data_IF_385252956797
#
_entry.id   IF_385252956797
#
_cell.length_a   1.000
_cell.length_b   1.000
_cell.length_c   1.000
_cell.angle_alpha   90.00
_cell.angle_beta   90.00
_cell.angle_gamma   90.00
#
_symmetry.space_group_name_H-M   'P 1'
#
loop_
_entity.id
_entity.type
_entity.pdbx_description
1 polymer ?
#
# COMPACT_ATOMS: atom_id res chain seq x y z
N UNK A 1 -22.77 26.91 -4.23
CA UNK A 1 -23.07 26.61 -5.50
C UNK A 1 -23.79 25.12 -5.07
N UNK A 2 -24.52 24.92 -6.38
CA UNK A 2 -25.65 24.10 -6.72
C UNK A 2 -24.88 22.05 -7.16
N UNK A 3 -23.77 22.82 -7.66
CA UNK A 3 -23.17 21.63 -7.68
C UNK A 3 -22.15 21.01 -6.73
N UNK A 4 -22.14 21.49 -5.72
CA UNK A 4 -21.32 20.38 -4.67
C UNK A 4 -22.17 20.11 -3.78
N UNK A 5 -23.52 19.71 -4.12
CA UNK A 5 -24.36 18.20 -3.32
C UNK A 5 -24.19 17.45 -3.83
N UNK A 6 -23.81 17.43 -5.01
CA UNK A 6 -24.25 16.04 -5.78
C UNK A 6 -23.03 15.34 -5.89
N UNK A 7 -22.04 15.19 -4.72
CA UNK A 7 -20.85 14.94 -5.21
C UNK A 7 -20.33 14.31 -3.11
N UNK A 8 -21.51 13.81 -2.57
CA UNK A 8 -21.63 14.14 -1.19
C UNK A 8 -21.96 12.54 -0.80
N UNK A 9 -21.16 11.26 -0.46
CA UNK A 9 -19.72 11.65 0.25
C UNK A 9 -18.94 12.19 -1.00
N UNK A 10 -17.66 12.63 -1.18
CA UNK A 10 -16.32 12.20 -1.48
C UNK A 10 -15.51 10.81 -1.15
N UNK A 11 -15.15 9.64 -1.66
CA UNK A 11 -15.03 8.42 -1.31
C UNK A 11 -13.36 8.42 -1.88
N UNK A 12 -12.19 9.11 -1.32
CA UNK A 12 -10.69 8.89 -1.54
C UNK A 12 -10.27 7.25 -1.99
N UNK A 13 -9.79 6.85 -2.87
CA UNK A 13 -8.95 5.31 -2.22
C UNK A 13 -7.86 5.67 -3.04
N UNK A 14 -6.74 4.71 -2.88
CA UNK A 14 -5.78 4.45 -3.54
C UNK A 14 -4.47 3.80 -2.65
N UNK A 15 -3.59 2.86 -2.99
CA UNK A 15 -2.40 2.27 -2.44
C UNK A 15 -2.22 3.19 -0.96
N UNK A 16 -1.34 2.37 -0.20
CA UNK A 16 -0.74 2.64 0.90
C UNK A 16 -0.05 3.50 0.45
N UNK A 17 0.36 4.59 1.00
CA UNK A 17 1.63 5.51 0.93
C UNK A 17 0.96 7.01 -0.27
N UNK A 18 0.24 6.17 -1.34
CA UNK A 18 -0.25 7.39 -2.15
C UNK A 18 -0.44 9.10 -1.78
N UNK A 19 -0.33 9.00 -0.76
CA UNK A 19 -0.90 10.57 -0.05
C UNK A 19 -2.01 10.92 0.15
N UNK A 20 -3.53 9.90 0.15
CA UNK A 20 -4.51 10.28 0.79
C UNK A 20 -4.98 10.89 1.99
N UNK A 21 -4.09 11.06 2.85
CA UNK A 21 -4.02 11.46 4.07
C UNK A 21 -3.96 12.55 4.27
N UNK A 22 -2.84 12.96 3.54
CA UNK A 22 -1.98 14.47 2.67
C UNK A 22 -3.11 14.93 2.28
N UNK A 23 -3.84 14.49 1.17
CA UNK A 23 -5.09 15.43 0.17
C UNK A 23 -5.70 15.78 1.46
N UNK A 24 -6.30 14.70 2.24
CA UNK A 24 -7.28 15.17 3.61
C UNK A 24 -6.78 16.00 4.22
N UNK A 25 -5.70 16.55 4.74
CA UNK A 25 -5.00 17.75 5.48
C UNK A 25 -5.32 18.85 4.46
N UNK A 26 -4.57 18.77 3.40
CA UNK A 26 -5.17 19.55 2.23
C UNK A 26 -6.60 20.37 2.19
N UNK A 27 -7.28 19.73 2.16
CA UNK A 27 -8.81 20.07 1.86
C UNK A 27 -8.93 20.60 2.80
N UNK A 28 -8.86 20.04 4.83
CA UNK A 28 -8.36 20.34 5.60
C UNK A 28 -8.17 21.62 6.10
N UNK A 29 -6.86 21.43 5.72
CA UNK A 29 -6.40 23.09 6.14
C UNK A 29 -6.93 24.20 5.19
N UNK A 30 -7.09 24.60 3.60
CA UNK A 30 -7.85 25.12 3.06
C UNK A 30 -9.63 25.82 3.66
N UNK A 31 -10.32 24.78 4.34
CA UNK A 31 -11.56 25.02 4.70
C UNK A 31 -11.95 25.24 5.86
N UNK A 32 -10.48 25.51 6.59
CA UNK A 32 -10.96 25.38 8.18
C UNK A 32 -11.21 26.86 8.56
N UNK A 33 -10.87 27.90 7.97
CA UNK A 33 -11.36 29.42 8.00
C UNK A 33 -12.47 29.61 7.90
N UNK A 34 -14.05 29.02 6.67
CA UNK A 34 -14.73 29.20 6.42
C UNK A 34 -15.58 28.32 6.91
N UNK A 35 -15.46 26.89 7.17
CA UNK A 35 -16.42 25.70 7.64
C UNK A 35 -15.94 25.10 9.11
N UNK A 36 -16.46 24.39 10.07
CA UNK A 36 -16.51 23.94 11.17
C UNK A 36 -15.77 22.37 10.45
N UNK A 37 -14.38 22.56 10.53
CA UNK A 37 -14.05 21.54 9.47
C UNK A 37 -13.06 20.26 10.55
N UNK A 38 -13.85 19.28 10.93
CA UNK A 38 -13.12 17.91 11.65
C UNK A 38 -12.27 17.42 11.00
N UNK A 39 -11.28 16.32 11.08
CA UNK A 39 -10.39 15.69 10.83
C UNK A 39 -10.19 14.67 11.57
N UNK A 40 -10.71 13.58 11.67
CA UNK A 40 -10.29 12.25 12.42
C UNK A 40 -9.75 11.03 11.34
N UNK A 41 -8.97 10.50 12.15
CA UNK A 41 -8.60 8.67 11.31
C UNK A 41 -10.10 7.64 12.04
N UNK A 42 -9.76 6.65 11.59
CA UNK A 42 -10.88 5.60 12.38
C UNK A 42 -10.94 5.09 13.40
N UNK A 43 -9.42 4.77 13.17
CA UNK A 43 -8.93 4.10 14.27
C UNK A 43 -8.89 5.24 15.68
N UNK A 44 -8.96 6.84 15.76
CA UNK A 44 -9.28 7.08 16.54
C UNK A 44 -10.78 7.72 16.95
N UNK A 45 -11.78 7.38 15.66
CA UNK A 45 -13.12 7.63 15.99
C UNK A 45 -13.58 6.52 16.84
N UNK A 46 -12.72 4.91 16.81
CA UNK A 46 -13.11 3.69 17.26
C UNK A 46 -12.70 4.20 18.83
N UNK A 47 -11.62 4.99 18.98
CA UNK A 47 -10.95 5.33 20.40
C UNK A 47 -12.57 6.20 20.98
N UNK A 48 -12.25 7.39 20.76
CA UNK A 48 -13.72 8.23 21.63
C UNK A 48 -14.88 7.71 21.40
N UNK A 49 -15.03 6.27 20.56
CA UNK A 49 -16.51 5.64 20.43
C UNK A 49 -16.32 5.03 21.89
N UNK A 50 -15.23 3.84 21.95
CA UNK A 50 -15.58 3.13 23.48
C UNK A 50 -15.14 3.82 24.97
N UNK A 51 -14.38 5.33 24.78
CA UNK A 51 -14.29 5.92 25.73
C UNK A 51 -15.53 6.67 26.29
N UNK A 52 -16.55 6.84 25.26
CA UNK A 52 -18.02 7.69 25.67
C UNK A 52 -18.95 6.36 26.05
N UNK A 53 -18.71 4.99 25.93
CA UNK A 53 -18.93 3.80 25.91
C UNK A 53 -18.95 3.72 27.43
N UNK A 54 -17.62 3.56 28.14
CA UNK A 54 -16.95 3.42 29.33
C UNK A 54 -17.29 4.75 30.28
N UNK A 55 -17.43 6.17 29.98
CA UNK A 55 -18.21 7.21 30.44
C UNK A 55 -19.27 7.44 30.54
N UNK A 56 -20.29 6.85 30.16
CA UNK A 56 -21.91 6.54 29.50
C UNK A 56 -22.25 7.95 29.08
N UNK A 57 -21.03 8.67 28.17
CA UNK A 57 -21.04 10.09 27.96
C UNK A 57 -21.24 9.65 26.37
N UNK A 58 -22.17 8.91 25.78
CA UNK A 58 -22.61 9.10 24.60
C UNK A 58 -23.68 10.06 23.88
N UNK A 59 -24.01 11.07 24.45
CA UNK A 59 -24.64 12.19 23.53
C UNK A 59 -24.02 13.15 23.64
N UNK A 60 -22.74 13.37 24.29
CA UNK A 60 -21.80 14.55 24.16
C UNK A 60 -20.66 13.67 22.90
N UNK A 61 -20.62 12.44 22.97
CA UNK A 61 -19.96 11.95 21.16
C UNK A 61 -20.94 12.30 20.13
N UNK A 62 -21.94 11.88 20.22
CA UNK A 62 -23.13 11.92 19.47
C UNK A 62 -22.81 13.92 19.15
N UNK A 63 -22.74 14.69 19.82
CA UNK A 63 -23.03 16.02 19.50
C UNK A 63 -21.58 16.42 19.00
N UNK A 64 -20.29 15.80 19.36
CA UNK A 64 -19.15 15.98 19.19
C UNK A 64 -19.25 16.42 17.46
N UNK A 65 -19.69 14.94 16.97
CA UNK A 65 -19.02 14.54 15.90
C UNK A 65 -20.14 15.62 15.02
N UNK A 66 -21.87 15.17 15.03
CA UNK A 66 -22.51 15.43 14.25
C UNK A 66 -23.04 17.37 14.36
N UNK A 67 -22.10 17.96 14.95
CA UNK A 67 -21.77 19.32 14.97
C UNK A 67 -20.93 19.80 14.50
N UNK A 68 -20.68 19.31 12.89
CA UNK A 68 -19.95 19.48 11.92
C UNK A 68 -20.07 20.36 10.69
N UNK A 69 -19.61 21.07 9.42
CA UNK A 69 -19.95 21.51 8.63
C UNK A 69 -19.01 20.58 7.38
N UNK A 70 -17.88 20.13 7.90
CA UNK A 70 -16.80 19.01 6.81
C UNK A 70 -16.29 17.92 8.12
N UNK A 71 -16.64 16.68 7.59
CA UNK A 71 -15.74 15.28 8.52
C UNK A 71 -15.18 15.02 7.28
N UNK A 72 -14.05 14.89 7.79
CA UNK A 72 -12.93 14.08 6.80
C UNK A 72 -12.58 13.16 7.72
N UNK A 73 -12.44 11.90 7.35
CA UNK A 73 -12.18 10.71 7.75
C UNK A 73 -11.18 9.86 7.00
N UNK A 74 -10.08 9.61 7.72
CA UNK A 74 -8.94 8.54 7.35
C UNK A 74 -9.01 7.42 7.40
N UNK A 75 -8.29 6.49 6.68
CA UNK A 75 -8.47 5.01 6.43
C UNK A 75 -9.41 4.24 6.95
N UNK A 76 -10.45 4.53 6.66
CA UNK A 76 -11.78 4.33 6.99
C UNK A 76 -12.05 1.93 6.56
N UNK A 77 -11.14 1.81 6.39
CA UNK A 77 -11.05 0.15 6.67
C UNK A 77 -10.45 -0.18 8.29
N UNK A 78 -9.87 0.79 9.03
CA UNK A 78 -9.67 0.28 10.40
C UNK A 78 -10.86 0.18 11.07
N UNK A 79 -12.23 0.15 10.27
CA UNK A 79 -13.80 -0.61 11.10
C UNK A 79 -14.01 -2.25 10.77
N UNK A 80 -13.01 -2.47 9.39
CA UNK A 80 -13.23 -3.72 9.27
C UNK A 80 -13.78 -4.39 10.47
N UNK A 81 -14.74 -5.28 10.74
CA UNK A 81 -15.06 -6.11 11.73
C UNK A 81 -15.81 -5.72 13.12
N UNK A 82 -15.98 -4.75 13.00
CA UNK A 82 -15.97 -3.54 14.34
C UNK A 82 -17.88 -3.28 14.35
N UNK A 83 -18.64 -4.30 14.10
CA UNK A 83 -19.69 -4.19 14.03
C UNK A 83 -20.67 -2.66 14.54
N UNK A 84 -20.45 -3.13 16.29
CA UNK A 84 -20.94 -1.99 16.88
C UNK A 84 -21.00 -0.60 16.55
N UNK A 85 -19.00 -0.22 16.04
CA UNK A 85 -18.79 0.95 15.83
C UNK A 85 -19.37 1.63 13.88
N UNK A 86 -19.26 0.29 13.68
CA UNK A 86 -19.79 0.60 12.18
C UNK A 86 -21.53 1.06 12.49
N UNK A 87 -22.38 0.63 12.92
CA UNK A 87 -23.52 1.00 13.04
C UNK A 87 -23.68 2.60 13.87
N UNK A 88 -22.74 3.49 14.61
CA UNK A 88 -22.65 4.64 15.40
C UNK A 88 -22.02 5.41 14.33
N UNK A 89 -20.82 4.33 13.35
CA UNK A 89 -20.65 5.36 12.49
C UNK A 89 -21.81 5.79 11.23
N UNK A 90 -22.25 4.76 10.90
CA UNK A 90 -23.40 5.34 9.85
C UNK A 90 -24.41 5.73 10.22
N UNK A 91 -24.91 6.00 11.38
CA UNK A 91 -26.02 7.11 12.61
C UNK A 91 -25.47 8.15 12.34
N UNK A 92 -24.33 8.44 12.82
CA UNK A 92 -23.75 9.87 12.30
C UNK A 92 -23.14 10.29 11.28
N UNK A 93 -23.02 9.71 9.97
CA UNK A 93 -22.79 9.84 8.68
C UNK A 93 -24.47 10.25 8.22
N UNK A 94 -25.19 9.51 8.84
CA UNK A 94 -26.48 10.26 7.64
C UNK A 94 -26.64 11.10 8.62
N UNK A 95 -26.98 11.44 9.89
CA UNK A 95 -26.81 12.80 10.53
C UNK A 95 -26.17 13.87 10.12
N UNK A 96 -25.15 13.81 9.56
CA UNK A 96 -24.12 14.36 8.41
C UNK A 96 -25.10 15.41 7.12
N UNK A 97 -25.35 13.89 6.44
CA UNK A 97 -25.47 14.50 5.01
C UNK A 97 -27.38 15.21 5.38
N UNK A 98 -28.30 14.46 6.15
CA UNK A 98 -29.43 14.89 6.44
C UNK A 98 -29.41 16.58 6.79
N UNK A 99 -27.94 17.40 7.77
CA UNK A 99 -27.78 18.87 8.12
C UNK A 99 -27.13 18.89 6.86
N UNK A 100 -26.99 18.46 5.97
CA UNK A 100 -25.80 18.56 4.45
C UNK A 100 -24.92 19.57 4.83
N UNK A 101 -24.30 18.33 5.94
CA UNK A 101 -22.82 18.42 6.30
C UNK A 101 -21.78 17.81 4.84
N UNK A 102 -20.62 17.94 4.84
CA UNK A 102 -20.38 17.52 3.69
C UNK A 102 -19.17 15.93 4.10
N UNK A 103 -18.71 14.88 3.82
CA UNK A 103 -18.34 13.89 4.23
C UNK A 103 -17.24 13.58 3.24
N UNK A 104 -15.78 13.62 4.10
CA UNK A 104 -14.92 12.73 2.57
C UNK A 104 -14.27 11.64 3.60
N UNK A 105 -13.64 10.51 2.89
CA UNK A 105 -13.47 9.57 3.27
C UNK A 105 -12.63 8.78 2.41
N UNK A 106 -11.10 8.65 3.19
CA UNK A 106 -10.49 7.97 2.30
C UNK A 106 -10.29 6.07 2.94
N UNK A 107 -9.58 5.50 2.06
CA UNK A 107 -9.60 3.78 2.31
C UNK A 107 -8.13 3.57 1.03
N UNK A 108 -8.10 2.20 1.51
CA UNK A 108 -6.85 1.63 0.67
C UNK A 108 -7.34 1.11 -0.33
N UNK A 109 -8.78 0.71 -0.49
CA UNK A 109 -9.45 0.45 -1.74
C UNK A 109 -11.11 1.02 -1.91
N UNK A 110 -11.13 0.39 -3.21
CA UNK A 110 -12.63 1.10 -3.30
C UNK A 110 -13.56 0.22 -2.50
N UNK A 111 -14.93 0.94 -2.41
CA UNK A 111 -15.90 0.99 -1.39
C UNK A 111 -16.69 -0.76 -1.86
N UNK A 112 -16.70 -1.41 -2.73
CA UNK A 112 -16.97 -2.89 -3.09
C UNK A 112 -15.79 -3.42 -2.48
N UNK A 113 -14.87 -3.30 -2.49
CA UNK A 113 -13.83 -4.51 -2.16
C UNK A 113 -13.15 -4.39 -0.70
N UNK A 114 -14.02 -3.47 0.15
CA UNK A 114 -13.90 -3.25 1.43
C UNK A 114 -14.50 -4.77 2.42
N UNK A 115 -13.43 -5.83 2.95
CA UNK A 115 -13.79 -6.50 3.98
C UNK A 115 -14.54 -6.61 5.45
N UNK A 116 -15.45 -7.00 5.57
CA UNK A 116 -16.35 -7.13 6.85
C UNK A 116 -16.81 -5.56 7.04
N UNK A 117 -17.21 -5.03 5.99
CA UNK A 117 -18.06 -3.44 6.32
C UNK A 117 -19.37 -3.53 5.87
N UNK A 118 -20.34 -3.30 6.61
CA UNK A 118 -21.77 -3.40 6.42
C UNK A 118 -21.91 -3.26 4.99
N UNK A 119 -23.20 -3.47 4.23
CA UNK A 119 -23.25 -3.12 3.06
C UNK A 119 -24.27 -2.48 2.64
N UNK A 120 -24.89 -1.67 3.78
CA UNK A 120 -25.40 -0.13 3.81
C UNK A 120 -24.42 0.78 3.83
N UNK A 121 -23.07 0.40 4.90
CA UNK A 121 -21.84 1.77 4.47
C UNK A 121 -21.60 1.80 3.39
N UNK A 122 -21.09 0.54 2.18
CA UNK A 122 -20.42 0.25 1.04
C UNK A 122 -21.33 1.39 -0.12
N UNK A 123 -22.68 1.07 0.44
CA UNK A 123 -24.01 1.25 -0.83
C UNK A 123 -23.90 2.83 -0.61
N UNK A 124 -23.49 3.71 0.59
CA UNK A 124 -24.18 5.32 0.76
C UNK A 124 -22.56 5.68 0.54
N UNK A 125 -20.93 5.48 0.55
CA UNK A 125 -19.78 5.57 -0.18
C UNK A 125 -19.81 5.43 -1.33
N UNK A 126 -20.27 4.48 -2.08
CA UNK A 126 -20.38 4.78 -3.50
C UNK A 126 -22.11 5.29 -4.14
N UNK A 127 -22.75 5.76 -3.52
CA UNK A 127 -23.65 6.41 -4.05
C UNK A 127 -23.13 8.38 -4.04
N UNK A 128 -21.89 8.79 -3.84
CA UNK A 128 -21.17 9.72 -3.70
C UNK A 128 -19.96 9.98 -5.00
N UNK A 129 -19.31 10.97 -4.83
CA UNK A 129 -18.00 10.33 -6.19
C UNK A 129 -16.72 9.80 -5.00
N UNK A 130 -16.69 8.49 -5.99
CA UNK A 130 -15.53 7.88 -5.77
C UNK A 130 -14.39 7.79 -6.68
N UNK A 131 -12.76 8.43 -6.45
CA UNK A 131 -11.79 8.78 -6.74
C UNK A 131 -10.66 7.71 -6.35
N UNK A 132 -9.99 7.29 -7.58
CA UNK A 132 -8.91 5.81 -7.65
C UNK A 132 -7.46 7.47 -7.31
N UNK A 133 -6.62 7.25 -6.30
CA UNK A 133 -5.41 8.39 -6.38
C UNK A 133 -4.30 7.10 -7.08
N UNK A 134 -3.99 7.36 -8.09
CA UNK A 134 -3.20 6.38 -9.11
C UNK A 134 -1.52 6.76 -8.54
N UNK A 135 -1.02 5.56 -8.51
CA UNK A 135 0.82 6.43 -8.38
C UNK A 135 1.10 7.06 -9.20
N UNK A 136 2.09 8.19 -8.79
CA UNK A 136 2.20 8.99 -8.96
C UNK A 136 3.67 8.75 -10.30
N UNK A 137 2.79 9.74 -11.45
CA UNK A 137 4.19 9.41 -12.77
C UNK A 137 5.52 10.52 -12.38
N UNK A 138 6.86 9.93 -13.55
CA UNK A 138 7.83 10.74 -13.17
C UNK A 138 7.99 12.21 -12.51
N UNK A 139 7.02 12.59 -13.67
CA UNK A 139 6.96 14.39 -13.29
C UNK A 139 5.90 14.95 -12.14
N UNK A 140 5.35 14.25 -11.33
CA UNK A 140 4.42 14.31 -10.24
C UNK A 140 5.35 13.87 -9.12
N UNK A 141 6.25 12.99 -9.11
CA UNK A 141 7.12 12.21 -8.27
C UNK A 141 8.33 13.66 -8.34
N UNK A 142 8.75 14.14 -9.34
CA UNK A 142 10.03 15.13 -9.16
C UNK A 142 9.66 16.38 -8.80
N UNK A 143 8.51 16.84 -8.75
CA UNK A 143 7.92 18.02 -8.34
C UNK A 143 7.84 17.75 -6.81
N UNK A 144 6.95 16.24 -6.27
CA UNK A 144 7.25 16.23 -4.72
C UNK A 144 8.21 15.77 -4.10
N UNK A 145 9.37 15.72 -5.08
CA UNK A 145 10.52 15.84 -4.66
C UNK A 145 11.27 17.45 -4.76
N UNK A 146 10.64 17.91 -5.70
CA UNK A 146 11.34 19.66 -5.42
C UNK A 146 10.95 20.21 -4.59
N UNK A 147 9.55 20.55 -3.79
CA UNK A 147 8.26 20.85 -3.14
C UNK A 147 9.00 19.93 -1.43
N UNK A 148 9.22 19.02 -1.10
CA UNK A 148 9.82 18.49 -0.14
C UNK A 148 11.06 19.24 -0.04
N UNK A 149 11.82 19.49 -0.70
CA UNK A 149 13.46 20.03 -0.64
C UNK A 149 13.51 21.36 -0.05
N UNK A 150 12.26 22.26 -1.34
CA UNK A 150 12.07 23.88 -0.61
C UNK A 150 11.81 23.69 0.63
N UNK A 151 10.96 22.78 1.44
CA UNK A 151 9.91 22.86 2.30
C UNK A 151 11.12 22.34 3.74
N UNK A 152 11.99 21.25 3.34
CA UNK A 152 13.48 21.09 4.25
C UNK A 152 14.30 22.15 4.01
N UNK A 153 14.80 23.28 2.74
CA UNK A 153 15.71 24.49 2.95
C UNK A 153 14.82 25.26 3.95
N UNK A 154 13.61 25.56 4.12
CA UNK A 154 13.51 27.05 5.05
C UNK A 154 13.70 26.26 6.14
N UNK A 155 13.51 24.87 6.54
CA UNK A 155 13.66 24.59 7.70
C UNK A 155 14.90 23.75 8.53
N UNK A 156 16.03 23.80 7.33
CA UNK A 156 17.61 23.84 8.01
C UNK A 156 18.14 24.76 6.66
N UNK A 157 18.53 26.22 6.56
CA UNK A 157 18.69 26.92 5.55
C UNK A 157 20.59 26.56 6.02
N UNK A 158 20.79 26.56 4.46
CA UNK A 158 22.95 26.27 4.18
C UNK A 158 22.53 24.50 4.21
N UNK A 159 22.01 23.62 5.24
CA UNK A 159 22.42 22.46 5.14
C UNK A 159 22.26 21.31 4.12
N UNK A 160 21.10 22.24 3.48
CA UNK A 160 20.48 20.72 2.38
C UNK A 160 20.50 21.33 0.78
N UNK A 161 21.83 20.81 0.15
CA UNK A 161 21.94 21.16 -0.95
C UNK A 161 21.74 19.92 -1.50
N UNK A 162 20.64 18.99 -2.18
CA UNK A 162 20.49 17.91 -2.93
C UNK A 162 20.85 18.45 -4.38
N UNK A 163 21.92 17.81 -5.01
CA UNK A 163 22.14 17.88 -6.48
C UNK A 163 21.04 17.73 -7.31
N UNK A 164 21.04 18.21 -8.25
CA UNK A 164 20.20 17.49 -9.88
C UNK A 164 20.08 16.63 -10.29
N UNK A 165 20.96 15.75 -10.37
CA UNK A 165 21.65 14.67 -10.95
C UNK A 165 21.20 13.43 -9.51
N UNK A 166 20.97 14.13 -7.92
CA UNK A 166 20.60 12.97 -7.25
C UNK A 166 18.52 12.86 -7.07
N UNK A 167 18.23 14.32 -7.05
CA UNK A 167 16.88 14.90 -7.02
C UNK A 167 16.24 13.61 -7.98
N UNK A 168 17.10 14.09 -9.81
CA UNK A 168 16.55 13.01 -11.21
C UNK A 168 16.51 11.27 -10.69
N UNK A 169 17.47 10.72 -10.01
CA UNK A 169 17.81 9.71 -9.63
C UNK A 169 16.89 9.17 -8.82
N UNK A 170 16.20 9.73 -7.54
CA UNK A 170 15.54 9.10 -6.40
C UNK A 170 13.85 9.56 -7.31
N UNK A 171 13.82 10.37 -7.98
CA UNK A 171 12.67 10.63 -8.42
C UNK A 171 12.45 9.27 -9.76
N UNK A 172 13.48 8.86 -10.32
CA UNK A 172 13.01 7.45 -11.43
C UNK A 172 12.98 6.25 -10.25
N UNK A 173 14.10 6.34 -9.80
CA UNK A 173 14.57 5.04 -8.56
C UNK A 173 13.50 4.42 -8.14
N UNK A 174 12.83 5.43 -7.25
CA UNK A 174 11.97 5.54 -5.99
C UNK A 174 10.47 5.81 -6.37
N UNK A 175 9.56 4.13 -7.24
CA UNK A 175 8.54 4.70 -8.22
C UNK A 175 7.02 4.02 -7.27
N UNK A 176 7.76 3.30 -6.14
CA UNK A 176 6.75 2.93 -5.49
C UNK A 176 5.10 3.15 -4.73
N UNK A 177 6.26 3.98 -3.97
CA UNK A 177 5.20 5.12 -3.07
C UNK A 177 5.67 6.71 -3.03
N UNK A 178 4.56 7.76 -2.67
CA UNK A 178 5.33 9.01 -2.33
C UNK A 178 6.22 8.88 -0.93
N UNK A 179 5.63 8.01 0.12
CA UNK A 179 5.87 7.82 0.91
C UNK A 179 7.55 7.11 1.75
N UNK A 180 7.98 6.43 0.80
CA UNK A 180 9.20 5.75 0.25
C UNK A 180 9.84 6.95 -0.17
N UNK A 181 9.37 7.98 -1.35
CA UNK A 181 9.90 8.80 -1.78
C UNK A 181 10.25 10.17 -1.28
N UNK A 182 9.31 10.35 0.06
CA UNK A 182 9.97 11.19 1.16
C UNK A 182 10.73 10.50 2.16
N UNK A 183 10.55 9.61 2.59
CA UNK A 183 11.53 8.99 3.09
C UNK A 183 13.20 8.56 2.63
N UNK A 184 13.54 8.78 1.65
CA UNK A 184 14.48 8.74 1.21
C UNK A 184 15.04 10.41 1.14
N UNK A 185 14.30 11.24 1.08
CA UNK A 185 14.85 12.43 1.13
C UNK A 185 15.43 12.48 2.53
N UNK A 186 14.26 12.46 3.51
CA UNK A 186 15.01 12.39 4.84
C UNK A 186 16.06 11.87 5.40
N UNK A 187 16.23 10.30 4.69
CA UNK A 187 17.18 9.81 5.10
C UNK A 187 18.52 9.91 4.63
N UNK A 188 18.31 11.27 3.27
CA UNK A 188 19.87 11.94 2.60
C UNK A 188 19.91 13.33 3.57
N UNK A 189 19.14 13.44 3.87
CA UNK A 189 18.98 14.90 4.87
C UNK A 189 19.51 14.97 6.32
N UNK A 190 19.35 13.43 6.59
CA UNK A 190 19.96 12.97 7.81
C UNK A 190 21.07 12.97 7.78
N UNK A 191 21.56 12.10 6.66
CA UNK A 191 22.99 12.24 6.53
C UNK A 191 23.71 12.87 6.24
N UNK A 192 23.55 14.02 5.41
CA UNK A 192 24.11 15.66 5.42
C UNK A 192 24.48 16.25 6.45
N UNK A 193 23.49 15.80 7.41
CA UNK A 193 23.37 16.80 8.86
C UNK A 193 24.26 16.30 9.78
N UNK A 194 24.33 14.67 9.82
CA UNK A 194 25.56 13.47 10.41
C UNK A 194 27.26 13.70 10.18
N UNK A 195 27.14 13.85 8.87
CA UNK A 195 28.54 13.99 8.54
C UNK A 195 29.11 15.29 8.01
N UNK A 196 27.96 15.84 8.30
CA UNK A 196 28.65 17.46 7.66
C UNK A 196 29.04 17.57 6.18
N UNK A 197 28.08 17.00 5.04
CA UNK A 197 28.71 16.90 3.78
C UNK A 197 27.05 16.23 2.80
N UNK A 198 27.46 17.04 1.45
CA UNK A 198 26.37 16.30 1.14
C UNK A 198 27.05 15.17 0.18
N UNK A 199 25.57 14.41 -0.03
CA UNK A 199 26.10 12.85 -0.30
C UNK A 199 25.99 12.86 -2.02
N UNK A 200 27.47 12.17 -2.11
CA UNK A 200 27.54 12.22 -3.84
C UNK A 200 26.49 11.00 -4.13
N UNK A 201 26.36 10.47 -5.37
CA UNK A 201 25.25 9.56 -6.04
C UNK A 201 25.77 8.23 -5.64
N UNK A 202 27.27 7.76 -5.36
CA UNK A 202 27.82 6.37 -5.15
C UNK A 202 27.07 6.18 -3.12
N UNK A 203 27.07 7.10 -2.83
CA UNK A 203 26.94 7.58 -1.67
C UNK A 203 25.25 7.60 -0.85
N UNK A 204 24.80 7.94 -1.81
CA UNK A 204 23.25 7.76 -2.18
C UNK A 204 22.42 7.00 -2.71
N UNK A 205 23.35 6.19 -3.33
CA UNK A 205 22.74 4.31 -3.52
C UNK A 205 23.34 3.76 -2.25
N UNK A 206 23.91 3.66 -1.26
CA UNK A 206 24.19 2.96 -0.20
C UNK A 206 23.75 3.40 1.13
N UNK A 207 22.91 4.78 1.07
CA UNK A 207 22.28 5.16 1.94
C UNK A 207 20.76 4.61 1.78
N UNK A 208 20.36 4.77 0.38
CA UNK A 208 19.18 4.22 0.21
C UNK A 208 19.10 3.23 -0.35
N UNK A 209 19.95 1.94 0.01
CA UNK A 209 19.91 0.87 -0.63
C UNK A 209 18.72 -0.49 0.01
N UNK A 210 18.06 -0.35 1.10
CA UNK A 210 17.05 -0.86 1.13
C UNK A 210 15.47 -0.36 0.22
N UNK A 211 15.94 0.79 0.33
CA UNK A 211 14.89 1.36 -0.83
C UNK A 211 14.67 1.13 -2.20
N UNK A 212 15.89 1.20 -2.99
CA UNK A 212 16.69 1.01 -4.35
C UNK A 212 16.45 -0.91 -4.45
N UNK A 213 16.69 -1.42 -3.81
CA UNK A 213 16.36 -2.95 -4.17
C UNK A 213 15.11 -3.19 -3.82
N UNK A 214 13.69 -2.48 -3.18
CA UNK A 214 12.32 -3.10 -3.28
C UNK A 214 12.16 -2.23 -4.53
N UNK A 215 12.56 -1.56 -5.31
CA UNK A 215 12.64 -1.14 -6.86
C UNK A 215 12.61 -2.46 -7.17
N UNK A 216 14.51 -2.44 -7.73
CA UNK A 216 15.05 -3.45 -8.55
C UNK A 216 14.57 -4.61 -8.56
N UNK A 217 13.82 -5.29 -7.20
CA UNK A 217 13.23 -6.27 -7.09
C UNK A 217 11.79 -6.58 -7.38
N UNK A 218 11.78 -6.17 -8.40
CA UNK A 218 10.67 -6.60 -9.32
C UNK A 218 10.72 -8.07 -9.12
N UNK A 219 10.29 -8.77 -8.27
CA UNK A 219 10.40 -10.27 -8.63
C UNK A 219 9.27 -10.48 -9.84
N UNK A 220 9.66 -10.99 -10.97
CA UNK A 220 9.14 -11.14 -11.90
C UNK A 220 8.72 -13.01 -12.02
N UNK A 221 7.47 -13.62 -12.55
CA UNK A 221 7.60 -14.78 -12.76
C UNK A 221 8.68 -15.02 -13.44
N UNK A 222 9.24 -14.73 -14.87
CA UNK A 222 10.43 -14.91 -15.09
C UNK A 222 11.49 -15.59 -14.32
N UNK A 223 12.05 -14.26 -13.47
CA UNK A 223 13.00 -14.64 -12.66
C UNK A 223 12.90 -15.81 -11.89
N UNK A 224 11.54 -16.06 -11.32
CA UNK A 224 11.50 -17.20 -10.27
C UNK A 224 11.37 -18.72 -11.22
N UNK A 225 10.53 -18.59 -12.38
CA UNK A 225 10.97 -19.74 -12.89
C UNK A 225 12.19 -19.98 -13.04
N UNK A 226 13.19 -18.93 -14.25
CA UNK A 226 14.40 -19.07 -14.10
C UNK A 226 15.40 -20.08 -12.97
N UNK A 227 15.43 -19.42 -11.40
CA UNK A 227 16.15 -19.77 -10.71
C UNK A 227 15.86 -20.94 -9.81
N UNK A 228 14.14 -21.28 -10.35
CA UNK A 228 13.54 -22.53 -9.87
C UNK A 228 14.14 -23.75 -10.75
N UNK A 229 14.11 -23.30 -11.88
CA UNK A 229 14.98 -24.26 -13.25
C UNK A 229 16.38 -24.75 -12.57
N UNK A 230 16.85 -23.23 -12.30
CA UNK A 230 18.76 -23.44 -12.17
C UNK A 230 19.24 -24.39 -10.94
N UNK A 231 17.87 -24.12 -9.49
CA UNK A 231 17.58 -24.99 -7.97
C UNK A 231 17.69 -26.42 -8.63
N UNK A 232 16.76 -26.69 -9.69
CA UNK A 232 16.27 -28.51 -9.47
C UNK A 232 17.06 -28.92 -10.73
N UNK A 233 18.01 -28.02 -11.05
CA UNK A 233 18.30 -28.95 -12.93
C UNK A 233 17.47 -29.19 -14.10
N UNK A 234 16.73 -28.54 -14.40
CA UNK A 234 15.54 -28.47 -15.26
C UNK A 234 15.73 -27.25 -16.37
N UNK A 235 15.00 -27.62 -17.40
CA UNK A 235 14.88 -26.51 -18.52
C UNK A 235 13.57 -25.96 -18.00
N UNK A 236 13.47 -24.52 -18.75
CA UNK A 236 12.03 -24.13 -18.20
C UNK A 236 11.33 -24.90 -19.34
N UNK A 237 11.48 -25.21 -20.52
CA UNK A 237 10.45 -25.96 -21.32
C UNK A 237 10.01 -27.35 -20.66
N UNK A 238 11.04 -27.90 -20.11
CA UNK A 238 10.30 -28.97 -18.83
C UNK A 238 9.78 -28.69 -18.09
N UNK A 239 9.96 -27.74 -17.13
CA UNK A 239 9.07 -26.90 -16.21
C UNK A 239 7.61 -26.57 -16.60
N UNK A 240 7.23 -25.92 -17.65
CA UNK A 240 6.21 -25.76 -18.20
C UNK A 240 5.09 -26.33 -19.42
N UNK A 241 6.14 -27.63 -18.99
CA UNK A 241 5.59 -29.27 -20.22
C UNK A 241 4.44 -29.43 -19.82
N UNK A 242 3.15 -30.28 -20.08
CA UNK A 242 2.12 -30.80 -19.51
C UNK A 242 2.46 -32.56 -18.61
N UNK A 243 3.58 -32.47 -18.60
CA UNK A 243 4.48 -33.91 -18.03
C UNK A 243 3.76 -33.76 -16.72
N UNK A 244 3.52 -35.04 -16.21
CA UNK A 244 3.51 -34.83 -14.84
C UNK A 244 4.38 -35.95 -13.94
N UNK A 245 5.69 -36.39 -14.24
CA UNK A 245 6.87 -37.16 -13.55
C UNK A 245 6.79 -36.36 -12.30
N UNK A 246 6.93 -36.52 -11.66
CA UNK A 246 7.40 -36.29 -9.99
C UNK A 246 8.59 -35.16 -9.84
N UNK A 247 9.19 -35.30 -10.60
CA UNK A 247 10.82 -34.51 -10.54
C UNK A 247 10.70 -33.16 -11.61
N UNK A 248 9.51 -33.05 -12.37
CA UNK A 248 9.05 -32.01 -12.42
C UNK A 248 8.14 -31.27 -12.01
N UNK A 249 6.82 -32.03 -11.56
CA UNK A 249 5.55 -31.75 -11.41
C UNK A 249 6.27 -30.75 -9.61
N UNK A 250 7.32 -31.24 -8.95
CA UNK A 250 7.67 -30.57 -7.63
C UNK A 250 8.22 -28.99 -7.78
N UNK A 251 9.10 -29.29 -8.74
CA UNK A 251 9.69 -27.86 -8.99
C UNK A 251 8.84 -26.69 -9.71
N UNK A 252 7.50 -27.08 -10.64
CA UNK A 252 6.85 -26.34 -10.96
C UNK A 252 5.60 -25.91 -9.65
N UNK A 253 5.34 -26.53 -8.95
CA UNK A 253 4.67 -26.70 -7.88
C UNK A 253 5.07 -25.60 -7.00
N UNK A 254 6.77 -25.48 -6.50
CA UNK A 254 7.44 -24.53 -5.51
C UNK A 254 7.31 -23.31 -6.37
N UNK A 255 7.46 -23.65 -7.80
CA UNK A 255 7.80 -22.27 -8.57
C UNK A 255 6.57 -21.25 -8.74
N UNK A 256 5.23 -22.17 -8.60
CA UNK A 256 3.96 -21.31 -8.69
C UNK A 256 3.76 -21.00 -7.45
N UNK A 257 4.32 -21.60 -5.99
CA UNK A 257 4.13 -21.36 -4.76
C UNK A 257 4.59 -19.78 -4.47
N UNK A 258 6.08 -20.25 -4.70
CA UNK A 258 7.03 -18.62 -4.75
C UNK A 258 6.25 -17.82 -5.48
N UNK A 259 6.07 -18.04 -6.73
CA UNK A 259 5.03 -16.98 -7.40
C UNK A 259 4.15 -16.38 -6.93
N UNK A 260 3.30 -17.02 -6.10
CA UNK A 260 2.06 -16.48 -5.44
C UNK A 260 2.76 -15.85 -3.88
N UNK A 261 3.65 -16.00 -3.30
CA UNK A 261 3.84 -15.82 -2.03
C UNK A 261 4.49 -14.33 -2.39
N UNK A 262 5.82 -14.19 -3.56
CA UNK A 262 6.43 -12.76 -3.57
C UNK A 262 5.72 -12.01 -4.74
N UNK A 263 4.78 -12.14 -5.18
CA UNK A 263 4.20 -11.21 -6.64
C UNK A 263 2.68 -11.28 -6.12
N UNK A 264 2.29 -9.85 -6.76
CA UNK A 264 0.48 -9.30 -6.70
C UNK A 264 0.16 -9.79 -7.72
N UNK A 265 0.82 -11.31 -8.28
CA UNK A 265 -0.38 -11.89 -8.94
C UNK A 265 -1.36 -12.51 -8.80
N UNK A 266 -2.38 -11.85 -9.58
CA UNK A 266 -3.99 -13.13 -9.02
C UNK A 266 -3.72 -14.27 -9.72
N UNK A 267 -4.24 -15.49 -9.13
CA UNK A 267 -4.41 -17.19 -9.60
C UNK A 267 -4.83 -17.46 -11.27
N UNK A 268 -5.20 -16.65 -11.67
CA UNK A 268 -5.65 -16.71 -13.41
C UNK A 268 -4.32 -16.24 -14.12
N UNK A 269 -3.71 -15.07 -13.87
CA UNK A 269 -2.32 -14.66 -14.16
C UNK A 269 -1.66 -15.65 -14.17
N UNK A 270 -1.16 -15.79 -13.15
CA UNK A 270 -0.28 -17.05 -12.58
C UNK A 270 -0.32 -18.66 -13.47
N UNK A 271 -1.56 -18.67 -13.58
CA UNK A 271 -2.06 -19.56 -14.35
C UNK A 271 -2.06 -19.45 -15.95
N UNK A 272 -1.79 -18.32 -16.50
CA UNK A 272 -0.78 -18.00 -17.72
C UNK A 272 0.34 -18.36 -18.10
N UNK A 273 0.75 -17.72 -17.08
CA UNK A 273 2.32 -17.88 -16.94
C UNK A 273 2.95 -19.32 -16.36
N UNK A 274 2.16 -20.14 -16.49
CA UNK A 274 2.85 -21.61 -16.20
C UNK A 274 1.88 -22.22 -17.24
N UNK A 275 2.04 -22.00 -18.67
CA UNK A 275 1.17 -22.73 -19.64
C UNK A 275 -0.04 -23.19 -19.87
N UNK A 276 -1.04 -21.44 -19.29
CA UNK A 276 -2.18 -21.49 -19.50
C UNK A 276 -2.92 -22.56 -18.57
N UNK A 277 -2.47 -23.11 -17.15
CA UNK A 277 -2.83 -23.63 -16.35
C UNK A 277 -4.15 -23.10 -15.20
N UNK A 278 -5.09 -24.01 -15.33
CA UNK A 278 -6.10 -23.94 -14.63
C UNK A 278 -5.69 -23.08 -13.46
N UNK A 279 -6.96 -21.84 -12.83
CA UNK A 279 -6.77 -22.04 -11.12
C UNK A 279 -6.66 -22.69 -10.42
N UNK A 280 -7.79 -23.93 -10.35
CA UNK A 280 -7.85 -24.84 -9.64
C UNK A 280 -6.30 -25.73 -9.58
N UNK A 281 -6.03 -25.71 -10.69
CA UNK A 281 -4.43 -26.58 -11.05
C UNK A 281 -3.39 -25.67 -10.13
N UNK A 282 -3.19 -24.45 -10.06
CA UNK A 282 -2.21 -23.22 -9.26
C UNK A 282 -2.89 -23.32 -7.33
N UNK A 283 -4.50 -23.49 -7.12
CA UNK A 283 -4.70 -23.60 -5.90
C UNK A 283 -4.17 -25.04 -5.05
N UNK A 284 -4.26 -25.88 -5.65
CA UNK A 284 -3.75 -26.83 -5.81
C UNK A 284 -2.56 -27.38 -5.20
N UNK A 285 -1.82 -26.58 -6.12
CA UNK A 285 -0.09 -26.54 -6.34
C UNK A 285 0.63 -25.80 -5.19
N UNK A 286 -0.11 -24.60 -4.69
CA UNK A 286 -0.21 -23.64 -3.05
C UNK A 286 0.19 -25.07 -1.95
N UNK A 287 -1.78 -25.51 -1.62
CA UNK A 287 -1.68 -26.09 -1.18
C UNK A 287 -1.41 -27.28 -0.74
N UNK A 288 -0.65 -28.25 -1.53
CA UNK A 288 0.06 -28.81 -1.65
C UNK A 288 1.63 -28.67 -1.22
N UNK A 289 2.16 -27.76 -1.45
CA UNK A 289 3.35 -27.31 -1.06
C UNK A 289 3.68 -26.75 0.42
N UNK A 290 2.26 -26.36 0.70
CA UNK A 290 2.04 -25.66 2.40
C UNK A 290 2.15 -26.77 3.53
N UNK A 291 1.33 -28.32 2.75
CA UNK A 291 0.95 -29.37 3.26
C UNK A 291 2.73 -30.02 3.31
N UNK A 292 3.20 -29.60 2.73
CA UNK A 292 4.66 -30.27 2.39
C UNK A 292 5.84 -29.24 3.41
N UNK A 293 5.82 -28.30 3.69
CA UNK A 293 6.51 -27.48 4.38
C UNK A 293 6.29 -28.08 5.90
N UNK A 294 5.25 -28.30 6.01
CA UNK A 294 4.70 -28.60 7.54
C UNK A 294 5.08 -30.24 8.13
N UNK A 295 5.87 -31.25 6.71
CA UNK A 295 6.10 -32.37 7.16
C UNK A 295 7.35 -32.64 6.54
N UNK A 296 8.54 -31.91 5.83
CA UNK A 296 9.45 -31.72 5.22
C UNK A 296 10.54 -30.79 5.69
N UNK A 297 11.46 -31.17 6.65
CA UNK A 297 12.40 -30.05 6.14
C UNK A 297 13.37 -29.81 5.40
N UNK A 298 13.69 -30.58 4.68
CA UNK A 298 14.48 -29.98 3.93
C UNK A 298 13.22 -29.39 2.61
N UNK A 299 12.69 -29.54 2.38
CA UNK A 299 11.08 -28.82 1.55
C UNK A 299 11.64 -27.14 1.82
N UNK A 300 11.19 -26.91 3.42
CA UNK A 300 11.11 -25.94 4.00
C UNK A 300 12.89 -25.23 4.00
N UNK A 301 13.59 -26.00 3.46
CA UNK A 301 15.18 -25.15 3.50
C UNK A 301 15.44 -24.81 1.91
N UNK A 302 14.72 -25.74 1.04
CA UNK A 302 14.87 -25.66 -0.24
C UNK A 302 13.97 -24.05 -0.49
N UNK A 303 13.04 -24.07 -0.09
CA UNK A 303 12.23 -22.85 -0.40
C UNK A 303 12.39 -21.52 -0.07
N UNK A 304 13.53 -22.08 1.15
CA UNK A 304 13.86 -20.45 2.39
C UNK A 304 15.45 -20.20 1.45
N UNK A 305 16.13 -21.22 0.84
CA UNK A 305 16.67 -20.91 0.13
C UNK A 305 16.74 -20.22 -1.28
N UNK A 306 15.38 -20.72 -2.05
CA UNK A 306 15.18 -20.27 -3.38
C UNK A 306 14.83 -18.86 -2.97
N UNK A 307 13.81 -18.66 -1.93
CA UNK A 307 13.51 -17.37 -1.61
C UNK A 307 14.63 -16.37 -1.20
N UNK A 308 14.98 -16.68 -0.92
CA UNK A 308 16.73 -15.63 -0.12
C UNK A 308 17.30 -15.56 -1.85
N UNK A 309 17.95 -16.18 -2.49
CA UNK A 309 18.43 -15.75 -4.08
C UNK A 309 17.33 -14.79 -4.87
N UNK A 310 15.83 -15.31 -4.85
CA UNK A 310 14.75 -14.48 -5.56
C UNK A 310 15.36 -13.32 -5.07
N UNK A 311 14.64 -12.93 -3.56
CA UNK A 311 14.77 -11.47 -2.99
C UNK A 311 16.16 -10.66 -2.88
N UNK A 312 16.87 -11.68 -3.09
CA UNK A 312 18.43 -10.45 -2.51
C UNK A 312 19.30 -11.09 -3.87
N UNK A 313 19.14 -11.36 -4.75
CA UNK A 313 19.66 -11.68 -6.68
C UNK A 313 21.42 -12.23 -5.51
N UNK A 314 21.21 -13.07 -4.90
CA UNK A 314 22.85 -13.10 -4.13
C UNK A 314 22.87 -14.54 -4.78
N UNK A 315 23.48 -14.28 -5.82
CA UNK A 315 24.23 -16.01 -6.68
C UNK A 315 25.42 -16.60 -5.32
N UNK A 316 24.83 -17.32 -4.54
CA UNK A 316 25.78 -18.08 -3.42
C UNK A 316 26.84 -19.12 -4.63
N UNK A 317 27.28 -19.18 -4.05
CA UNK A 317 28.72 -19.85 -4.51
C UNK A 317 28.50 -21.46 -4.41
N UNK A 318 28.35 -22.02 -5.60
CA UNK A 318 28.14 -23.87 -5.80
C UNK A 318 29.69 -24.30 -5.29
#
# INVERSE_FOLDING_TARGET
SENAAQYNPLYIYGGVGMGKTHLLNAIGFELKNDYKVMFISAERFMYQFVKAIKSNDMVKFKEYFRNTDILLIDDIQFMNGKEAMQEEFFHTFNALLDKGSKIIVSADRAPNKLSRIQERIKSRFSGGLVVDIQKPDFELRKKIVQNKIEELNKLYPDQINISKEIRDFISTEISASVRELVGALNRLVSFSRIYKKIPNLAETKVVLKDLLNLSENKVTIDLIQTLVCKFFKISKNEMLSSRRSRYLVRPRQTAIYLTKILTSKSLPEIGREFSNRDHTTIIHSVKTIEKLKENDPEMVENINKLKNQILYNKEDEI
#
